data_IF_187595722920
#
_entry.id   IF_187595722920
#
_cell.length_a   1.000
_cell.length_b   1.000
_cell.length_c   1.000
_cell.angle_alpha   90.00
_cell.angle_beta   90.00
_cell.angle_gamma   90.00
#
_symmetry.space_group_name_H-M   'P 1'
#
loop_
_entity.id
_entity.type
_entity.pdbx_description
1 polymer ?
#
# COMPACT_ATOMS: atom_id res chain seq x y z
N UNK A 1 9.89 -5.65 36.28
CA UNK A 1 10.58 -5.52 35.49
C UNK A 1 10.11 -6.47 34.32
N UNK A 2 9.68 -6.38 33.22
CA UNK A 2 10.14 -6.96 32.12
C UNK A 2 9.19 -5.73 31.11
N UNK A 3 9.77 -5.08 30.49
CA UNK A 3 9.41 -4.53 29.07
C UNK A 3 9.71 -5.17 28.24
N UNK A 4 8.99 -6.28 27.31
CA UNK A 4 9.14 -6.53 26.43
C UNK A 4 9.49 -5.65 24.99
N UNK A 5 10.49 -5.21 24.79
CA UNK A 5 10.54 -4.06 24.12
C UNK A 5 9.80 -4.39 22.64
N UNK A 6 8.38 -3.97 22.70
CA UNK A 6 7.81 -4.12 21.36
C UNK A 6 8.61 -2.93 20.37
N UNK A 7 9.24 -3.67 19.31
CA UNK A 7 9.58 -3.05 18.34
C UNK A 7 8.15 -2.38 17.81
N UNK A 8 8.07 -1.25 17.80
CA UNK A 8 6.91 -0.55 17.20
C UNK A 8 7.22 -0.25 15.86
N UNK A 9 6.09 -1.80 14.81
CA UNK A 9 6.60 -1.82 13.56
C UNK A 9 5.92 -0.60 12.93
N UNK A 10 5.77 0.46 12.69
CA UNK A 10 4.76 1.74 12.32
C UNK A 10 6.12 2.14 11.96
N UNK A 11 6.97 2.64 12.03
CA UNK A 11 7.80 3.68 11.52
C UNK A 11 8.61 3.37 10.45
N UNK A 12 9.52 2.20 10.17
CA UNK A 12 10.01 1.36 9.55
C UNK A 12 9.43 1.34 8.66
N UNK A 13 9.73 1.68 6.77
CA UNK A 13 8.73 1.47 5.79
C UNK A 13 9.63 0.30 5.18
N UNK A 14 9.00 -1.12 5.49
CA UNK A 14 8.97 -2.15 4.95
C UNK A 14 8.36 -2.78 4.19
N UNK A 15 7.50 -2.61 3.86
CA UNK A 15 6.09 -3.32 2.87
C UNK A 15 6.48 -2.35 1.70
N UNK A 16 7.20 -3.95 0.85
CA UNK A 16 7.45 -3.94 -0.61
C UNK A 16 6.12 -4.13 -1.40
N UNK A 17 6.30 -3.11 -2.50
CA UNK A 17 5.16 -3.75 -3.78
C UNK A 17 5.05 -4.62 -4.14
N UNK A 18 5.88 -5.92 -4.28
CA UNK A 18 5.42 -7.10 -4.44
C UNK A 18 4.87 -7.88 -3.22
N UNK A 19 4.79 -7.31 -1.49
CA UNK A 19 4.22 -7.83 -0.71
C UNK A 19 2.50 -7.15 -0.62
N UNK A 20 2.72 -6.29 -1.03
CA UNK A 20 1.18 -5.37 -1.36
C UNK A 20 0.43 -6.29 -2.60
N UNK A 21 1.12 -6.83 -3.49
CA UNK A 21 0.25 -7.08 -4.42
C UNK A 21 0.35 -8.48 -3.97
N UNK A 22 0.74 -9.54 -3.73
CA UNK A 22 0.86 -10.63 -2.89
C UNK A 22 -0.51 -10.59 -1.66
N UNK A 23 -0.51 -9.51 -0.92
CA UNK A 23 -1.44 -9.50 -0.31
C UNK A 23 -2.95 -9.17 -0.55
N UNK A 24 -2.95 -8.41 -1.66
CA UNK A 24 -4.21 -8.01 -2.64
C UNK A 24 -4.36 -8.69 -3.78
N UNK A 25 -3.80 -9.85 -4.02
CA UNK A 25 -4.20 -10.89 -4.75
C UNK A 25 -5.51 -11.03 -4.31
N UNK A 26 -6.23 -11.63 -5.60
CA UNK A 26 -5.96 -11.82 -7.21
C UNK A 26 -5.67 -10.14 -8.04
N UNK A 27 -5.65 -8.94 -7.36
CA UNK A 27 -5.79 -8.08 -7.78
C UNK A 27 -3.98 -7.59 -7.47
N UNK A 28 -3.04 -7.15 -8.97
CA UNK A 28 -2.35 -6.59 -8.59
C UNK A 28 -2.22 -4.90 -9.27
N UNK A 29 -1.33 -4.59 -8.67
CA UNK A 29 -0.86 -3.11 -8.59
C UNK A 29 0.54 -2.83 -9.03
N UNK A 30 0.15 -1.56 -9.81
CA UNK A 30 1.71 -1.13 -10.13
C UNK A 30 2.14 0.76 -9.46
N UNK A 31 3.12 0.86 -9.47
CA UNK A 31 3.57 2.10 -9.22
C UNK A 31 2.55 3.27 -9.64
N UNK A 32 2.93 3.21 -11.03
CA UNK A 32 1.88 4.05 -11.75
C UNK A 32 -0.21 4.16 -11.52
N UNK A 33 -0.29 3.08 -10.67
CA UNK A 33 -1.39 3.00 -10.49
C UNK A 33 -1.50 3.31 -9.21
N UNK A 34 -0.74 2.66 -7.97
CA UNK A 34 -0.65 3.35 -6.85
C UNK A 34 -0.23 5.04 -7.16
N UNK A 35 0.56 5.72 -8.19
CA UNK A 35 0.83 7.20 -8.06
C UNK A 35 -0.69 7.94 -8.50
N UNK A 36 -1.45 6.95 -9.36
CA UNK A 36 -2.56 7.61 -10.08
C UNK A 36 -3.80 7.92 -8.80
N UNK A 37 -3.35 6.73 -7.75
CA UNK A 37 -4.61 6.63 -6.75
C UNK A 37 -4.17 7.93 -5.63
N UNK A 38 -2.68 8.76 -5.71
CA UNK A 38 -2.29 9.97 -4.73
C UNK A 38 -1.47 9.36 -4.11
N UNK A 39 -0.89 7.86 -3.79
CA UNK A 39 -0.31 7.32 -2.62
C UNK A 39 1.72 7.69 -3.40
N UNK A 40 2.20 8.34 -2.94
CA UNK A 40 3.51 7.96 -3.38
C UNK A 40 4.60 7.24 -2.27
N UNK A 41 5.35 6.48 -3.20
CA UNK A 41 6.56 5.80 -2.22
C UNK A 41 7.41 6.64 -1.48
N UNK A 42 7.32 5.63 0.01
CA UNK A 42 7.73 6.15 1.27
C UNK A 42 9.61 6.28 0.76
N UNK A 43 9.85 5.17 0.13
CA UNK A 43 11.44 5.00 -0.13
C UNK A 43 11.45 4.18 -1.15
N UNK A 44 12.81 4.21 -1.96
CA UNK A 44 12.98 3.45 -2.80
C UNK A 44 14.48 2.67 -2.83
N UNK A 45 14.11 1.75 -2.05
CA UNK A 45 15.63 0.51 -1.93
C UNK A 45 15.74 -0.57 -3.27
N UNK A 46 16.43 0.36 -4.03
CA UNK A 46 17.20 -0.10 -4.99
C UNK A 46 16.38 -0.28 -6.45
N UNK A 47 15.37 -1.33 -6.06
CA UNK A 47 14.32 -1.13 -7.30
C UNK A 47 12.62 -1.75 -6.67
N UNK A 48 12.85 -2.14 -5.21
CA UNK A 48 11.58 -1.92 -4.42
C UNK A 48 11.10 -0.79 -4.25
N UNK A 49 9.95 0.08 -4.54
CA UNK A 49 9.21 0.59 -3.88
C UNK A 49 8.58 0.24 -2.25
N UNK A 50 9.05 0.99 -1.47
CA UNK A 50 8.73 0.79 -0.29
C UNK A 50 7.97 1.36 0.38
N UNK A 51 7.01 0.88 0.66
CA UNK A 51 5.61 1.91 1.76
C UNK A 51 5.68 1.66 3.25
N UNK A 52 5.00 2.20 3.84
CA UNK A 52 4.58 1.95 5.07
C UNK A 52 3.16 0.99 5.63
N UNK A 53 3.00 0.15 6.43
CA UNK A 53 1.92 -0.07 6.98
C UNK A 53 0.69 0.35 6.75
N UNK A 54 0.50 1.62 7.16
CA UNK A 54 -0.72 2.39 6.66
C UNK A 54 -1.13 2.87 5.72
N UNK A 55 0.16 2.81 4.60
CA UNK A 55 0.18 3.09 3.38
C UNK A 55 -1.29 2.07 2.75
N UNK A 56 -0.61 0.79 3.11
CA UNK A 56 -1.63 -0.24 2.94
C UNK A 56 -2.97 -0.13 2.95
N UNK A 57 -3.74 0.33 4.56
CA UNK A 57 -4.70 1.02 4.70
C UNK A 57 -5.34 1.73 3.63
N UNK A 58 -4.98 2.70 3.25
CA UNK A 58 -4.47 4.07 1.97
C UNK A 58 -4.99 3.14 0.70
N UNK A 59 -4.34 2.25 0.11
CA UNK A 59 -4.21 1.43 -1.12
C UNK A 59 -5.63 1.14 -0.98
N UNK A 60 -6.14 0.14 -0.02
CA UNK A 60 -7.38 -0.34 0.03
C UNK A 60 -8.58 0.67 -0.39
N UNK A 61 -8.61 1.44 0.60
CA UNK A 61 -9.67 2.63 0.48
C UNK A 61 -9.57 3.00 -0.95
N UNK A 62 -8.34 3.69 -1.08
CA UNK A 62 -8.30 4.37 -2.65
C UNK A 62 -8.89 3.67 -3.64
N UNK A 63 -8.62 2.05 -3.92
CA UNK A 63 -8.86 0.89 -4.48
C UNK A 63 -10.59 1.03 -4.66
N UNK A 64 -11.35 0.88 -3.36
CA UNK A 64 -12.10 0.55 -3.52
C UNK A 64 -13.42 2.00 -3.55
N UNK A 65 -12.75 3.13 -3.77
CA UNK A 65 -13.29 4.48 -3.95
C UNK A 65 -13.80 4.61 -5.72
N UNK A 66 -11.74 4.02 -6.32
CA UNK A 66 -11.54 4.01 -7.75
C UNK A 66 -13.08 2.83 -8.06
N UNK A 67 -12.99 2.07 -8.13
CA UNK A 67 -14.09 0.92 -7.98
C UNK A 67 -15.29 1.07 -8.27
N UNK A 68 -16.02 1.58 -7.26
CA UNK A 68 -17.15 2.61 -6.83
C UNK A 68 -17.48 3.61 -8.13
N UNK A 69 -16.33 4.27 -8.40
CA UNK A 69 -16.45 5.11 -9.35
C UNK A 69 -16.70 5.29 -10.70
N UNK A 70 -15.86 3.87 -11.13
CA UNK A 70 -15.49 3.21 -12.44
C UNK A 70 -17.50 2.31 -12.56
N UNK A 71 -17.97 1.70 -11.59
CA UNK A 71 -19.12 1.23 -11.50
C UNK A 71 -19.95 2.14 -11.71
N UNK A 72 -19.92 3.52 -11.00
CA UNK A 72 -21.02 4.49 -10.89
C UNK A 72 -20.49 5.12 -12.52
N UNK A 73 -19.80 5.66 -13.22
CA UNK A 73 -20.01 5.82 -14.72
C UNK A 73 -19.99 4.45 -15.44
N UNK A 74 -20.05 3.37 -14.94
CA UNK A 74 -20.26 2.18 -16.27
C UNK A 74 -21.95 2.03 -16.55
N UNK A 75 -22.81 3.07 -15.54
CA UNK A 75 -24.14 2.96 -16.13
C UNK A 75 -24.64 4.23 -16.23
#
# INVERSE_FOLDING_TARGET
MSSSKQIEPDETPALRLGQINDRLAPVSLTVDGLARLGIMHAATDKSAKLYHERDFSRICTALLQHIQSVQANAN
#
